data_IF_503876512868
#
_entry.id   IF_503876512868
#
_cell.length_a   1.000
_cell.length_b   1.000
_cell.length_c   1.000
_cell.angle_alpha   90.00
_cell.angle_beta   90.00
_cell.angle_gamma   90.00
#
_symmetry.space_group_name_H-M   'P 1'
#
loop_
_entity.id
_entity.type
_entity.pdbx_description
1 polymer ?
#
# COMPACT_ATOMS: atom_id res chain seq x y z
N UNK A 1 -64.70 -48.32 -9.12
CA UNK A 1 -64.35 -46.92 -8.47
C UNK A 1 -63.27 -47.14 -7.58
N UNK A 2 -62.11 -48.02 -7.70
CA UNK A 2 -60.81 -47.55 -6.98
C UNK A 2 -59.93 -47.70 -7.45
N UNK A 3 -59.69 -48.00 -8.87
CA UNK A 3 -58.59 -47.44 -9.31
C UNK A 3 -57.96 -46.08 -10.10
N UNK A 4 -58.84 -44.88 -9.86
CA UNK A 4 -59.11 -43.87 -10.36
C UNK A 4 -58.11 -42.76 -9.33
N UNK A 5 -58.59 -43.17 -8.46
CA UNK A 5 -58.02 -42.32 -6.87
C UNK A 5 -56.44 -42.66 -6.80
N UNK A 6 -56.28 -43.60 -7.58
CA UNK A 6 -54.40 -43.80 -6.85
C UNK A 6 -53.63 -42.93 -7.48
N UNK A 7 -53.80 -42.81 -9.08
CA UNK A 7 -53.09 -42.04 -10.03
C UNK A 7 -52.96 -40.81 -9.77
N UNK A 8 -54.11 -39.88 -8.76
CA UNK A 8 -54.23 -38.90 -8.71
C UNK A 8 -53.44 -38.12 -7.68
N UNK A 9 -52.68 -39.21 -6.61
CA UNK A 9 -52.25 -39.09 -5.37
C UNK A 9 -50.78 -39.20 -5.62
N UNK A 10 -50.58 -40.16 -6.98
CA UNK A 10 -49.04 -40.57 -7.20
C UNK A 10 -48.61 -39.15 -8.15
N UNK A 11 -49.44 -38.65 -8.56
CA UNK A 11 -48.83 -36.79 -9.62
C UNK A 11 -49.04 -35.67 -8.43
N UNK A 12 -49.35 -36.11 -7.02
CA UNK A 12 -49.29 -34.85 -6.17
C UNK A 12 -48.42 -34.90 -5.61
N UNK A 13 -47.27 -36.20 -5.41
CA UNK A 13 -46.40 -36.24 -4.91
C UNK A 13 -45.15 -35.78 -5.63
N UNK A 14 -45.16 -35.95 -6.96
CA UNK A 14 -44.04 -35.47 -8.19
C UNK A 14 -43.79 -34.38 -8.24
N UNK A 15 -45.01 -33.20 -8.04
CA UNK A 15 -44.82 -31.84 -8.03
C UNK A 15 -43.99 -31.30 -6.87
N UNK A 16 -42.99 -31.80 -6.24
CA UNK A 16 -42.16 -31.23 -4.72
C UNK A 16 -41.39 -31.10 -5.78
N UNK A 17 -41.01 -30.32 -6.70
CA UNK A 17 -39.53 -29.92 -7.75
C UNK A 17 -39.16 -28.70 -6.54
N UNK A 18 -38.24 -29.60 -6.62
CA UNK A 18 -37.41 -28.82 -5.23
C UNK A 18 -37.06 -27.18 -5.86
N UNK A 19 -37.67 -26.41 -5.30
CA UNK A 19 -37.15 -24.86 -5.64
C UNK A 19 -35.61 -24.91 -4.83
N UNK A 20 -34.90 -24.77 -5.32
CA UNK A 20 -33.80 -25.00 -5.06
C UNK A 20 -33.54 -23.47 -4.83
N UNK A 21 -33.62 -23.26 -3.65
CA UNK A 21 -33.21 -21.13 -3.03
C UNK A 21 -31.89 -21.61 -3.53
N UNK A 22 -31.38 -21.49 -4.51
CA UNK A 22 -30.09 -20.81 -4.72
C UNK A 22 -29.99 -19.39 -4.13
N UNK A 23 -29.74 -19.77 -2.22
CA UNK A 23 -28.96 -18.44 -1.85
C UNK A 23 -27.95 -17.93 -2.77
N UNK A 24 -28.22 -16.61 -3.88
CA UNK A 24 -27.38 -15.78 -4.25
C UNK A 24 -26.29 -15.72 -3.12
N UNK A 25 -25.53 -15.50 -2.19
CA UNK A 25 -24.31 -15.29 -1.35
C UNK A 25 -24.63 -13.68 -2.52
N UNK A 26 -24.99 -12.39 -1.36
CA UNK A 26 -24.96 -11.20 -2.38
C UNK A 26 -23.64 -10.21 -0.93
N UNK A 27 -22.68 -9.88 -1.64
CA UNK A 27 -21.62 -9.58 -1.06
C UNK A 27 -21.97 -8.28 -0.49
N UNK A 28 -22.14 -7.52 0.82
CA UNK A 28 -21.72 -6.34 1.24
C UNK A 28 -21.21 -5.21 0.62
N UNK A 29 -21.39 -4.24 0.08
CA UNK A 29 -20.95 -3.06 -0.56
C UNK A 29 -20.00 -2.50 0.09
N UNK A 30 -18.71 -2.01 -0.07
CA UNK A 30 -18.15 -1.46 0.54
C UNK A 30 -18.01 -0.03 -0.19
N UNK A 31 -17.89 1.13 0.25
CA UNK A 31 -17.89 2.42 -0.18
C UNK A 31 -16.00 2.41 0.11
N UNK A 32 -15.47 3.50 -1.24
CA UNK A 32 -14.38 4.14 -0.72
C UNK A 32 -14.99 5.40 -0.60
N UNK A 33 -14.31 6.05 0.78
CA UNK A 33 -14.37 7.50 1.07
C UNK A 33 -13.13 7.74 -0.04
N UNK A 34 -13.99 9.27 -0.27
CA UNK A 34 -12.34 10.55 -1.31
C UNK A 34 -12.89 11.62 0.38
N UNK A 35 -11.67 11.79 1.06
CA UNK A 35 -12.07 12.88 1.47
C UNK A 35 -12.03 14.32 1.02
N UNK A 36 -12.85 15.29 2.07
CA UNK A 36 -12.75 16.25 1.24
C UNK A 36 -11.92 17.17 0.55
N UNK A 37 -11.74 17.54 -0.63
CA UNK A 37 -10.91 18.14 -1.42
C UNK A 37 -9.47 17.72 -1.26
N UNK A 38 -9.72 16.43 -1.68
CA UNK A 38 -8.64 15.41 -2.13
C UNK A 38 -9.05 15.18 -3.62
N UNK A 39 -8.10 14.72 -4.36
CA UNK A 39 -8.20 14.69 -5.89
C UNK A 39 -8.91 13.28 -6.05
N UNK A 40 -9.21 13.34 -7.32
CA UNK A 40 -10.54 12.09 -7.76
C UNK A 40 -9.16 10.40 -7.53
N UNK A 41 -9.26 9.63 -7.24
CA UNK A 41 -8.12 8.57 -7.25
C UNK A 41 -8.22 7.97 -8.77
N UNK A 42 -7.13 7.83 -8.57
CA UNK A 42 -7.02 6.88 -10.49
C UNK A 42 -7.14 5.50 -10.12
N UNK A 43 -7.11 4.59 -8.91
CA UNK A 43 -8.16 3.57 -9.26
C UNK A 43 -9.18 3.19 -10.09
N UNK A 44 -9.61 2.35 -11.01
CA UNK A 44 -10.90 1.62 -11.55
C UNK A 44 -11.59 1.10 -10.49
N UNK A 45 -12.43 1.90 -9.70
CA UNK A 45 -13.10 0.86 -9.14
C UNK A 45 -14.77 -0.32 -9.93
N UNK A 46 -14.66 0.41 -10.53
CA UNK A 46 -15.52 -0.28 -11.59
C UNK A 46 -15.57 -1.73 -12.24
N UNK A 47 -13.90 -1.81 -12.37
CA UNK A 47 -13.49 -3.35 -12.33
C UNK A 47 -12.69 -4.02 -11.25
N UNK A 48 -12.85 -3.49 -9.80
CA UNK A 48 -13.15 -4.10 -8.79
C UNK A 48 -13.65 -3.39 -7.86
N UNK A 49 -15.07 -3.52 -7.72
CA UNK A 49 -16.39 -2.93 -6.56
C UNK A 49 -15.64 -3.54 -5.56
N UNK A 50 -15.69 -2.57 -4.32
CA UNK A 50 -14.91 -2.92 -3.20
C UNK A 50 -16.40 -3.66 -2.25
N UNK A 51 -16.17 -4.82 -1.42
CA UNK A 51 -16.71 -5.36 -0.69
C UNK A 51 -16.59 -5.74 0.45
N UNK A 52 -17.42 -5.96 1.77
CA UNK A 52 -16.51 -6.40 2.63
C UNK A 52 -15.91 -7.73 3.18
N UNK A 53 -16.62 -8.97 2.52
CA UNK A 53 -15.97 -9.56 2.26
C UNK A 53 -15.04 -10.09 1.50
N UNK A 54 -14.69 -8.94 -0.08
CA UNK A 54 -13.27 -9.13 -0.63
C UNK A 54 -12.17 -8.57 0.42
N UNK A 55 -12.70 -7.12 0.86
CA UNK A 55 -11.73 -6.86 1.82
C UNK A 55 -11.10 -7.93 3.21
N UNK A 56 -11.69 -8.67 3.38
CA UNK A 56 -11.63 -9.34 4.54
C UNK A 56 -10.74 -10.44 3.83
N UNK A 57 -10.92 -11.11 2.78
CA UNK A 57 -10.43 -12.39 1.84
C UNK A 57 -8.87 -11.42 1.72
N UNK A 58 -8.87 -10.39 1.33
CA UNK A 58 -7.32 -9.39 0.82
C UNK A 58 -6.52 -9.47 2.31
N UNK A 59 -7.57 -9.14 3.43
CA UNK A 59 -7.04 -9.10 4.77
C UNK A 59 -6.34 -10.02 5.29
N UNK A 60 -6.74 -11.70 5.17
CA UNK A 60 -6.20 -12.68 5.32
C UNK A 60 -5.00 -12.98 4.85
N UNK A 61 -5.47 -12.63 3.23
CA UNK A 61 -4.54 -13.15 2.23
C UNK A 61 -3.03 -12.29 2.87
N UNK A 62 -3.08 -11.23 3.11
CA UNK A 62 -2.00 -10.13 3.87
C UNK A 62 -0.91 -10.51 4.83
N UNK A 63 -1.69 -10.83 5.58
CA UNK A 63 -1.02 -12.01 6.87
C UNK A 63 -0.67 -12.68 6.98
N UNK A 64 -1.33 -13.69 5.97
CA UNK A 64 -0.88 -15.21 6.22
C UNK A 64 0.40 -15.45 4.97
N UNK A 65 1.61 -16.13 5.90
CA UNK A 65 2.65 -16.34 4.92
C UNK A 65 2.47 -17.59 3.91
N UNK A 66 1.40 -18.23 3.82
CA UNK A 66 0.80 -19.12 3.03
C UNK A 66 1.35 -18.87 1.91
N UNK A 67 1.53 -17.92 1.20
CA UNK A 67 1.59 -17.50 -0.20
C UNK A 67 2.85 -17.35 -0.73
N UNK A 68 4.33 -17.44 0.56
CA UNK A 68 5.22 -17.78 0.38
C UNK A 68 5.97 -18.98 -0.35
N UNK A 69 6.88 -19.52 -0.52
CA UNK A 69 7.21 -20.67 -1.13
C UNK A 69 7.55 -21.69 0.33
N UNK A 70 8.25 -21.06 1.46
CA UNK A 70 8.10 -22.20 2.80
C UNK A 70 7.12 -21.79 4.01
N UNK A 71 6.24 -20.91 3.43
CA UNK A 71 4.88 -20.29 4.34
C UNK A 71 5.76 -19.48 5.63
N UNK A 72 6.56 -18.96 5.44
CA UNK A 72 7.33 -18.09 6.57
C UNK A 72 6.86 -16.42 6.45
N UNK A 73 7.07 -16.08 5.33
CA UNK A 73 7.04 -14.97 4.86
C UNK A 73 5.11 -14.42 4.54
N UNK A 74 5.35 -13.43 5.20
CA UNK A 74 3.73 -12.38 4.54
C UNK A 74 3.90 -11.22 4.12
N UNK A 75 2.85 -10.59 3.15
CA UNK A 75 2.91 -9.03 3.32
C UNK A 75 3.14 -8.28 4.41
N UNK A 76 2.99 -8.70 5.35
CA UNK A 76 3.04 -8.29 6.67
C UNK A 76 4.06 -8.48 7.29
N UNK A 77 4.99 -8.98 7.25
CA UNK A 77 6.73 -9.26 7.92
C UNK A 77 7.24 -7.96 7.32
N UNK A 78 7.10 -7.39 6.12
CA UNK A 78 7.85 -6.22 5.30
C UNK A 78 6.94 -4.92 5.45
N UNK A 79 5.62 -4.94 6.12
CA UNK A 79 4.42 -4.01 5.75
C UNK A 79 3.61 -3.92 7.37
N UNK A 80 4.48 -3.90 8.38
CA UNK A 80 3.74 -3.15 10.20
C UNK A 80 2.68 -2.31 9.53
N UNK A 81 1.83 -2.68 10.16
CA UNK A 81 0.98 -1.63 10.51
C UNK A 81 1.02 -0.38 11.08
N UNK A 82 1.84 -0.46 12.48
CA UNK A 82 2.19 0.50 13.26
C UNK A 82 3.02 1.28 12.44
N UNK A 83 3.53 0.93 11.60
CA UNK A 83 4.63 1.71 10.98
C UNK A 83 4.22 2.56 9.50
N UNK A 84 3.00 2.27 9.24
CA UNK A 84 2.48 2.87 8.31
C UNK A 84 2.39 1.82 7.03
N UNK A 85 2.78 0.63 7.65
CA UNK A 85 2.62 -0.49 6.78
C UNK A 85 4.21 -0.48 5.27
N UNK A 86 5.05 -0.12 6.46
CA UNK A 86 6.48 0.16 6.36
C UNK A 86 7.09 -1.02 7.40
N UNK A 87 8.52 -1.04 7.10
CA UNK A 87 9.40 -1.86 8.00
C UNK A 87 10.46 -0.93 8.72
N UNK A 88 10.29 -1.22 9.55
CA UNK A 88 11.48 -0.37 10.59
C UNK A 88 12.99 -0.67 11.20
N UNK A 89 12.84 -2.47 11.19
CA UNK A 89 13.58 -2.88 12.10
C UNK A 89 15.24 -3.05 11.26
N UNK A 90 15.07 -3.21 9.77
CA UNK A 90 15.97 -2.69 9.25
C UNK A 90 16.68 -1.95 7.74
N UNK A 91 16.87 -1.47 7.58
CA UNK A 91 17.20 -0.73 6.21
C UNK A 91 16.74 -1.19 4.86
N UNK A 92 17.03 -2.06 5.02
CA UNK A 92 16.29 -3.01 3.49
C UNK A 92 15.60 -4.19 3.71
N UNK A 93 14.85 -4.79 3.02
CA UNK A 93 13.55 -5.36 2.81
C UNK A 93 14.17 -7.12 3.29
N UNK A 94 13.60 -8.16 3.95
CA UNK A 94 14.01 -9.10 4.28
C UNK A 94 12.77 -10.52 3.73
N UNK A 95 13.12 -10.88 2.91
CA UNK A 95 12.46 -12.25 2.46
C UNK A 95 13.25 -13.53 2.96
N UNK A 96 12.76 -14.60 2.05
CA UNK A 96 12.72 -15.91 2.40
C UNK A 96 14.14 -16.60 2.50
N UNK A 97 14.74 -17.46 3.35
CA UNK A 97 15.83 -17.91 3.74
C UNK A 97 16.97 -16.88 4.43
N UNK A 98 16.31 -15.70 4.90
CA UNK A 98 17.06 -14.80 5.12
C UNK A 98 17.40 -13.14 4.13
N UNK A 99 17.32 -13.84 3.20
CA UNK A 99 17.84 -13.35 1.89
C UNK A 99 17.67 -11.51 1.94
N UNK A 100 18.61 -10.78 1.74
CA UNK A 100 18.20 -9.27 2.10
C UNK A 100 18.21 -8.43 0.64
N UNK A 101 17.66 -7.90 0.36
CA UNK A 101 16.83 -7.17 -0.75
C UNK A 101 17.73 -5.74 -1.16
N UNK A 102 17.49 -5.22 -2.00
CA UNK A 102 18.00 -3.92 -1.93
C UNK A 102 17.63 -2.41 -1.91
N UNK A 103 16.40 -2.46 -1.34
CA UNK A 103 15.52 -1.27 -1.08
C UNK A 103 14.65 -1.30 0.31
N UNK A 104 14.72 -0.72 0.71
CA UNK A 104 13.32 -0.36 1.71
C UNK A 104 12.34 -0.85 1.46
N UNK A 105 11.18 -0.76 2.61
CA UNK A 105 9.79 -1.44 2.27
C UNK A 105 9.50 -0.09 1.76
N UNK A 106 8.45 0.16 0.85
CA UNK A 106 7.80 1.38 0.70
C UNK A 106 6.26 1.30 1.61
N UNK A 107 6.08 2.13 2.22
CA UNK A 107 4.97 2.11 3.19
C UNK A 107 3.32 2.22 2.14
N UNK A 108 2.51 0.99 2.72
CA UNK A 108 1.63 1.11 1.87
C UNK A 108 -0.17 2.20 2.35
N UNK A 109 -0.12 3.02 1.97
CA UNK A 109 -0.87 3.99 2.32
C UNK A 109 -1.93 5.25 1.09
N UNK A 110 -2.78 5.05 1.04
CA UNK A 110 -3.57 6.01 0.12
C UNK A 110 -2.98 5.41 -1.60
N UNK A 111 -3.36 4.30 -1.69
CA UNK A 111 -2.86 3.82 -3.01
C UNK A 111 -3.71 3.75 -4.27
N UNK A 112 -5.17 4.14 -3.95
CA UNK A 112 -5.88 4.33 -4.93
C UNK A 112 -5.96 5.81 -5.79
N UNK A 113 -4.81 6.67 -5.42
CA UNK A 113 -4.50 7.79 -5.85
C UNK A 113 -2.74 7.56 -6.41
N UNK A 114 -2.34 5.93 -6.29
CA UNK A 114 -0.86 5.81 -6.99
C UNK A 114 -1.21 5.66 -8.52
N UNK A 115 -0.17 6.10 -9.49
CA UNK A 115 -0.32 5.66 -10.79
C UNK A 115 0.73 4.54 -10.90
N UNK A 116 2.16 4.62 -10.13
CA UNK A 116 2.95 3.87 -10.82
C UNK A 116 3.36 3.22 -9.33
N UNK A 117 3.89 1.50 -9.12
CA UNK A 117 4.24 1.45 -7.59
C UNK A 117 5.22 1.05 -7.89
N UNK A 118 6.22 0.33 -6.58
CA UNK A 118 7.31 -0.09 -6.31
C UNK A 118 8.46 1.46 -6.34
N UNK A 119 9.33 1.83 -5.94
CA UNK A 119 10.44 2.88 -5.85
C UNK A 119 10.62 3.63 -7.38
N UNK A 120 10.68 2.30 -8.17
CA UNK A 120 11.02 2.76 -9.83
C UNK A 120 10.05 2.69 -10.58
N UNK A 121 9.09 2.36 -10.01
CA UNK A 121 7.81 2.18 -10.77
C UNK A 121 7.37 1.44 -11.80
N UNK A 122 8.20 -0.42 -11.58
CA UNK A 122 8.22 -0.82 -12.10
C UNK A 122 6.87 -1.89 -12.69
N UNK A 123 5.75 -1.34 -11.86
CA UNK A 123 4.26 -1.65 -12.14
C UNK A 123 3.66 -0.53 -12.08
N UNK A 124 2.35 -0.55 -13.15
CA UNK A 124 1.76 0.44 -13.19
C UNK A 124 0.09 0.09 -13.16
N UNK A 125 -0.27 -0.85 -12.25
CA UNK A 125 -1.68 -1.25 -11.96
C UNK A 125 -1.68 -1.93 -9.95
N UNK A 126 -2.33 -1.52 -9.61
CA UNK A 126 -2.09 -2.21 -8.04
C UNK A 126 -2.93 -3.79 -8.03
N UNK A 127 -3.92 -3.64 -8.82
CA UNK A 127 -4.23 -5.31 -9.17
C UNK A 127 -2.92 -6.48 -9.38
N UNK A 128 -2.11 -5.66 -10.16
CA UNK A 128 -0.64 -6.51 -10.44
C UNK A 128 0.09 -6.70 -9.64
N UNK A 129 0.21 -5.63 -8.64
CA UNK A 129 1.57 -4.79 -7.91
C UNK A 129 1.80 -6.10 -6.98
N UNK A 130 1.39 -7.08 -6.30
CA UNK A 130 1.57 -8.32 -5.40
C UNK A 130 2.34 -9.31 -6.54
N UNK A 131 2.17 -9.35 -7.29
CA UNK A 131 3.07 -10.44 -8.28
C UNK A 131 4.48 -10.05 -8.00
N UNK A 132 4.81 -8.86 -7.81
CA UNK A 132 6.26 -8.39 -7.70
C UNK A 132 7.13 -8.71 -6.31
N UNK A 133 6.56 -8.89 -5.47
CA UNK A 133 7.14 -9.37 -4.14
C UNK A 133 6.94 -10.91 -3.76
N UNK A 134 5.78 -11.59 -4.91
CA UNK A 134 5.40 -13.02 -4.54
C UNK A 134 6.76 -13.69 -5.29
N UNK A 135 6.73 -13.29 -6.85
CA UNK A 135 7.58 -14.11 -7.48
C UNK A 135 9.30 -13.68 -7.45
N UNK A 136 9.72 -12.38 -6.12
CA UNK A 136 10.74 -12.18 -6.28
C UNK A 136 11.33 -13.39 -5.55
N UNK A 137 12.86 -14.04 -5.99
CA UNK A 137 13.53 -15.12 -5.05
C UNK A 137 14.73 -14.62 -4.25
N UNK A 138 14.54 -13.61 -3.88
CA UNK A 138 14.92 -12.66 -2.65
C UNK A 138 13.82 -12.30 -1.23
N UNK A 139 12.49 -12.27 -1.92
CA UNK A 139 11.35 -11.80 -1.01
C UNK A 139 10.09 -13.44 -1.00
N UNK A 140 9.80 -13.11 -1.62
CA UNK A 140 8.22 -14.82 -1.24
C UNK A 140 8.79 -15.88 -1.81
N UNK A 141 9.38 -15.80 -3.12
CA UNK A 141 9.60 -16.82 -4.00
C UNK A 141 9.05 -17.95 -4.45
N UNK A 142 7.68 -17.32 -4.93
CA UNK A 142 6.90 -18.37 -5.02
C UNK A 142 6.13 -18.26 -6.30
N UNK A 143 5.41 -19.05 -7.25
CA UNK A 143 4.82 -18.37 -8.44
C UNK A 143 3.47 -18.23 -8.03
N UNK A 144 2.41 -17.83 -8.99
CA UNK A 144 1.39 -17.58 -8.29
C UNK A 144 0.19 -19.07 -8.93
N UNK A 145 0.52 -19.65 -9.92
CA UNK A 145 -0.06 -20.91 -10.11
C UNK A 145 0.12 -21.86 -8.34
N UNK A 146 1.09 -21.79 -7.82
CA UNK A 146 1.37 -22.61 -6.93
C UNK A 146 0.57 -21.75 -5.55
N UNK A 147 0.53 -20.71 -5.30
CA UNK A 147 0.12 -19.82 -4.00
C UNK A 147 -1.67 -20.23 -4.60
N UNK A 148 -2.25 -20.02 -6.01
CA UNK A 148 -3.64 -20.89 -6.38
C UNK A 148 -3.85 -21.90 -5.91
N UNK A 149 -3.17 -23.10 -5.81
CA UNK A 149 -3.01 -24.57 -5.55
C UNK A 149 -2.85 -24.55 -4.02
N UNK A 150 -2.00 -23.99 -3.32
CA UNK A 150 -2.61 -23.72 -2.07
C UNK A 150 -3.34 -23.11 -1.28
N UNK A 151 -3.83 -22.55 -2.05
CA UNK A 151 -5.29 -21.65 -1.33
C UNK A 151 -6.24 -22.60 -1.55
N UNK A 152 -6.34 -23.12 -2.65
CA UNK A 152 -7.36 -24.14 -3.05
C UNK A 152 -7.57 -25.11 -2.62
N UNK A 153 -6.72 -25.83 -1.60
CA UNK A 153 -6.60 -27.10 -1.07
C UNK A 153 -6.69 -26.63 0.47
N UNK A 154 -7.01 -25.27 0.64
CA UNK A 154 -7.38 -25.00 2.01
C UNK A 154 -9.09 -24.51 2.06
N UNK A 155 -9.76 -25.38 3.05
CA UNK A 155 -11.41 -25.12 3.26
C UNK A 155 -11.25 -23.52 3.93
N UNK A 156 -10.76 -23.03 4.60
CA UNK A 156 -11.01 -21.58 4.93
C UNK A 156 -10.55 -20.81 4.04
N UNK A 157 -9.61 -20.93 2.88
CA UNK A 157 -10.14 -20.11 2.28
C UNK A 157 -11.03 -20.42 0.91
N UNK A 158 -11.40 -21.49 0.94
CA UNK A 158 -12.54 -22.21 -0.41
C UNK A 158 -13.53 -21.11 0.33
N UNK A 159 -13.97 -20.78 2.10
CA UNK A 159 -15.42 -20.29 2.00
C UNK A 159 -15.01 -18.72 2.62
N UNK A 160 -13.63 -18.22 2.60
CA UNK A 160 -13.74 -16.79 2.13
C UNK A 160 -13.78 -16.33 0.95
N UNK A 161 -13.53 -17.17 -0.22
CA UNK A 161 -13.68 -16.86 -1.75
C UNK A 161 -15.01 -17.16 -1.76
N UNK A 162 -15.72 -17.92 -1.61
CA UNK A 162 -17.21 -18.58 -1.57
C UNK A 162 -17.56 -16.95 -1.00
N UNK A 163 -17.33 -16.35 -0.13
CA UNK A 163 -18.14 -15.15 0.58
C UNK A 163 -17.79 -14.00 -0.46
N UNK A 164 -16.66 -13.77 -0.46
CA UNK A 164 -16.04 -12.75 -1.61
C UNK A 164 -16.45 -12.81 -3.08
N UNK A 165 -16.47 -13.93 -3.37
CA UNK A 165 -17.13 -14.01 -5.35
C UNK A 165 -18.29 -15.25 -5.72
N UNK A 166 -18.89 -16.02 -4.79
CA UNK A 166 -19.92 -16.28 -4.47
C UNK A 166 -19.69 -17.70 -5.02
N UNK A 167 -18.42 -18.57 -5.71
CA UNK A 167 -18.20 -19.64 -5.32
C UNK A 167 -16.77 -20.25 -4.73
N UNK A 168 -16.27 -21.30 -4.59
CA UNK A 168 -14.76 -21.52 -3.90
C UNK A 168 -14.07 -21.55 -4.66
N UNK A 169 -13.78 -21.12 -6.29
CA UNK A 169 -12.70 -21.07 -7.10
C UNK A 169 -12.13 -20.20 -6.79
N UNK A 170 -10.84 -20.49 -6.36
CA UNK A 170 -9.24 -19.50 -6.50
C UNK A 170 -8.53 -19.65 -7.74
N UNK A 171 -8.61 -18.24 -8.66
CA UNK A 171 -7.72 -17.84 -9.19
C UNK A 171 -6.86 -16.90 -9.37
N UNK A 172 -5.51 -16.56 -9.81
CA UNK A 172 -4.66 -15.66 -9.73
C UNK A 172 -5.22 -14.43 -9.53
N UNK A 173 -6.47 -13.90 -10.57
CA UNK A 173 -6.68 -12.60 -11.15
C UNK A 173 -7.72 -12.39 -9.21
N UNK A 174 -8.37 -13.54 -9.10
CA UNK A 174 -9.44 -12.81 -7.80
C UNK A 174 -8.53 -12.53 -6.28
N UNK A 175 -7.38 -13.51 -6.56
CA UNK A 175 -6.39 -13.45 -5.23
C UNK A 175 -5.84 -11.88 -4.89
N UNK A 176 -5.69 -11.81 -6.21
CA UNK A 176 -4.62 -10.08 -6.72
C UNK A 176 -5.81 -9.08 -6.61
N UNK A 177 -7.53 -9.31 -6.40
CA UNK A 177 -8.46 -8.13 -6.18
C UNK A 177 -8.67 -8.62 -5.39
N UNK A 178 -8.52 -9.29 -4.47
CA UNK A 178 -9.10 -9.10 -3.02
C UNK A 178 -7.67 -8.55 -2.23
N UNK A 179 -6.76 -8.72 -2.23
CA UNK A 179 -5.96 -7.86 -2.00
C UNK A 179 -5.28 -6.28 -2.33
N UNK A 180 -5.48 -6.23 -3.64
CA UNK A 180 -5.79 -4.68 -3.94
C UNK A 180 -7.36 -4.19 -3.05
N UNK A 181 -8.24 -4.72 -2.94
CA UNK A 181 -9.29 -4.11 -1.92
C UNK A 181 -8.79 -3.66 -0.54
N UNK A 182 -8.23 -4.71 0.23
CA UNK A 182 -7.24 -4.44 1.27
C UNK A 182 -6.55 -3.38 1.17
N UNK A 183 -5.51 -2.89 0.31
CA UNK A 183 -4.76 -2.11 0.26
C UNK A 183 -5.59 -0.93 -0.26
N UNK A 184 -6.81 -1.07 -0.96
CA UNK A 184 -7.37 0.53 -1.46
C UNK A 184 -8.08 0.63 0.08
N UNK A 185 -8.47 0.20 1.17
CA UNK A 185 -8.63 0.60 2.57
C UNK A 185 -8.23 1.09 3.42
N UNK A 186 -6.48 1.39 3.46
CA UNK A 186 -5.52 1.41 3.81
C UNK A 186 -5.34 3.09 3.33
N UNK A 187 -6.36 3.57 4.16
CA UNK A 187 -6.43 5.09 3.38
C UNK A 187 -6.48 6.20 4.75
N UNK A 188 -5.22 7.25 4.93
CA UNK A 188 -4.71 7.98 6.09
C UNK A 188 -5.28 9.63 5.70
N UNK A 189 -6.18 10.07 6.46
CA UNK A 189 -6.66 11.87 6.22
C UNK A 189 -7.04 12.27 7.60
N UNK A 190 -6.72 11.97 8.67
CA UNK A 190 -7.02 12.34 9.98
C UNK A 190 -5.62 12.43 10.99
N UNK A 191 -4.80 13.12 10.08
CA UNK A 191 -4.14 13.52 11.23
C UNK A 191 -3.93 15.24 11.52
N UNK A 192 -3.19 15.86 12.40
CA UNK A 192 -3.46 16.96 12.95
C UNK A 192 -3.44 18.17 11.47
N UNK A 193 -2.37 17.65 10.69
CA UNK A 193 -2.35 18.54 9.52
C UNK A 193 -4.07 18.77 8.79
N UNK A 194 -4.20 17.76 8.87
CA UNK A 194 -5.71 17.41 8.01
C UNK A 194 -6.80 18.18 9.11
N UNK A 195 -7.05 17.77 10.12
CA UNK A 195 -7.85 18.64 11.24
C UNK A 195 -7.69 20.13 10.66
N UNK A 196 -6.52 20.78 10.95
CA UNK A 196 -6.12 22.16 10.65
C UNK A 196 -6.48 22.56 9.17
N UNK A 197 -6.23 21.92 8.20
CA UNK A 197 -6.73 21.63 6.82
C UNK A 197 -8.82 22.11 6.80
N UNK A 198 -9.27 21.52 7.30
CA UNK A 198 -10.47 21.04 7.86
C UNK A 198 -11.26 21.99 8.75
N UNK A 199 -10.07 22.93 9.61
CA UNK A 199 -10.11 24.45 10.44
C UNK A 199 -11.27 23.23 11.75
N UNK A 200 -10.43 22.37 12.22
CA UNK A 200 -11.04 21.73 13.27
C UNK A 200 -9.92 21.91 14.53
N UNK A 201 -8.22 22.26 14.26
CA UNK A 201 -7.57 22.24 14.86
C UNK A 201 -6.51 23.32 14.79
N UNK A 202 -5.70 23.64 15.10
CA UNK A 202 -5.15 24.93 14.40
C UNK A 202 -2.90 24.48 14.97
N UNK A 203 -2.11 24.81 14.40
CA UNK A 203 -0.66 25.25 14.40
C UNK A 203 -0.17 26.01 15.81
N UNK A 204 1.27 25.28 16.29
CA UNK A 204 1.51 26.33 17.14
C UNK A 204 2.33 27.23 16.17
N UNK A 205 2.98 27.99 16.45
CA UNK A 205 4.41 28.90 16.16
C UNK A 205 4.89 27.79 15.51
N UNK A 206 5.67 27.43 16.27
CA UNK A 206 6.64 26.18 15.48
C UNK A 206 6.20 25.63 14.58
N UNK A 207 5.14 25.05 14.23
CA UNK A 207 4.31 23.77 13.36
C UNK A 207 4.06 24.64 12.18
N UNK A 208 3.59 26.12 12.80
CA UNK A 208 3.16 26.81 11.53
C UNK A 208 4.17 27.54 11.26
N UNK A 209 5.96 27.92 11.57
CA UNK A 209 6.79 27.54 11.01
C UNK A 209 7.34 27.03 9.68
N UNK A 210 7.58 26.10 10.28
CA UNK A 210 7.62 24.14 9.80
C UNK A 210 7.12 24.07 8.63
N UNK A 211 5.65 24.39 8.41
CA UNK A 211 4.47 24.43 7.18
C UNK A 211 4.95 25.20 6.11
N UNK A 212 5.76 26.51 6.47
CA UNK A 212 5.94 27.56 5.84
C UNK A 212 7.26 27.33 4.93
N UNK A 213 7.95 26.82 5.42
CA UNK A 213 9.39 26.54 5.58
C UNK A 213 9.05 24.89 4.22
N UNK A 214 7.85 24.08 4.52
CA UNK A 214 7.79 23.19 3.82
C UNK A 214 7.28 23.44 2.66
N UNK A 215 6.22 24.38 2.74
CA UNK A 215 5.69 24.53 1.30
C UNK A 215 6.89 25.22 0.70
N UNK A 216 7.75 25.85 0.87
CA UNK A 216 9.05 26.74 0.39
C UNK A 216 9.75 25.66 -0.61
N UNK A 217 10.64 24.73 0.31
CA UNK A 217 11.26 23.79 0.24
C UNK A 217 10.84 22.30 -0.40
N UNK A 218 9.79 21.75 0.41
CA UNK A 218 9.13 20.49 -0.23
C UNK A 218 8.10 20.28 -0.80
N UNK A 219 6.82 20.96 -0.44
CA UNK A 219 6.05 21.04 -1.42
C UNK A 219 5.91 20.43 -2.84
N UNK A 220 6.69 21.19 -4.06
CA UNK A 220 7.53 21.17 -5.27
C UNK A 220 7.23 19.61 -5.56
N UNK A 221 7.68 18.67 -4.72
CA UNK A 221 8.09 17.36 -4.74
C UNK A 221 6.67 16.40 -4.54
N UNK A 222 6.96 17.06 -2.75
CA UNK A 222 5.65 16.17 -2.21
C UNK A 222 4.41 17.09 -1.77
N UNK A 223 3.53 17.03 -2.84
CA UNK A 223 2.20 17.58 -3.12
C UNK A 223 1.08 17.15 -2.01
N UNK A 224 1.08 18.50 -1.37
CA UNK A 224 -0.47 18.59 -0.73
C UNK A 224 -2.09 17.58 -1.69
N UNK A 225 -2.41 17.08 -0.78
CA UNK A 225 -2.68 16.30 0.67
C UNK A 225 -2.37 15.28 1.16
N UNK A 226 -1.61 14.51 -0.41
CA UNK A 226 -0.85 13.02 -0.55
C UNK A 226 0.43 13.31 0.36
N UNK A 227 1.03 14.45 -0.14
CA UNK A 227 1.87 14.68 0.50
C UNK A 227 3.30 13.94 -0.54
N UNK A 228 2.90 13.72 -2.06
CA UNK A 228 3.72 12.93 -2.61
C UNK A 228 3.11 13.47 -4.26
N UNK A 229 4.35 12.60 -5.10
CA UNK A 229 3.37 13.19 -6.48
C UNK A 229 3.90 11.70 -8.01
N UNK A 230 3.24 12.02 -8.97
CA UNK A 230 3.73 11.40 -9.69
C UNK A 230 5.43 11.06 -10.45
N UNK A 231 5.90 11.54 -9.71
CA UNK A 231 7.22 12.05 -10.27
C UNK A 231 8.43 11.09 -9.75
N UNK A 232 9.70 10.75 -10.77
CA UNK A 232 10.74 10.09 -10.12
C UNK A 232 11.78 11.06 -10.13
N UNK A 233 12.26 11.04 -9.15
CA UNK A 233 13.50 12.37 -8.70
C UNK A 233 14.52 12.19 -8.09
N UNK A 234 15.88 12.45 -8.75
CA UNK A 234 17.14 12.40 -7.96
C UNK A 234 16.98 13.43 -6.88
N UNK A 235 17.12 12.22 -5.73
CA UNK A 235 17.79 13.46 -4.25
C UNK A 235 18.74 13.38 -4.17
N UNK A 236 19.66 13.62 -5.18
CA UNK A 236 21.03 13.73 -4.08
C UNK A 236 21.88 12.82 -3.83
N UNK A 237 21.05 11.37 -3.84
CA UNK A 237 22.25 10.28 -2.90
C UNK A 237 23.10 9.91 -3.27
N UNK A 238 24.32 9.87 -3.09
CA UNK A 238 25.57 8.93 -3.63
C UNK A 238 24.88 7.67 -3.87
N UNK A 239 25.20 7.06 -4.96
CA UNK A 239 25.17 5.71 -5.82
C UNK A 239 26.29 4.99 -4.93
N UNK A 240 25.68 3.53 -4.60
CA UNK A 240 25.98 2.94 -3.31
C UNK A 240 25.86 1.31 -4.50
N UNK A 241 27.49 1.38 -4.56
CA UNK A 241 27.76 0.22 -5.51
C UNK A 241 27.37 -0.99 -5.29
N UNK A 242 27.33 -1.42 -3.73
CA UNK A 242 27.43 -2.60 -3.09
C UNK A 242 25.56 -3.03 -3.64
N UNK A 243 24.80 -1.80 -3.79
CA UNK A 243 22.88 -2.09 -3.80
C UNK A 243 23.13 -2.49 -5.12
N UNK A 244 23.98 -1.41 -6.14
CA UNK A 244 23.90 -1.56 -7.30
C UNK A 244 22.36 -1.12 -8.16
N UNK A 245 21.60 -0.22 -7.80
CA UNK A 245 20.54 0.07 -7.51
C UNK A 245 20.11 1.23 -8.62
N UNK A 246 20.14 0.97 -9.66
CA UNK A 246 20.12 2.40 -10.90
C UNK A 246 18.68 3.29 -10.77
N UNK A 247 18.24 2.88 -10.15
CA UNK A 247 16.48 3.49 -9.83
C UNK A 247 15.76 3.09 -10.95
N UNK A 248 14.99 3.79 -11.58
CA UNK A 248 13.76 4.43 -12.54
C UNK A 248 14.91 3.83 -14.17
N UNK A 249 16.21 3.93 -14.27
CA UNK A 249 16.70 3.64 -15.28
C UNK A 249 16.68 2.46 -16.06
N UNK A 250 16.45 1.17 -14.61
CA UNK A 250 15.75 -0.21 -14.67
C UNK A 250 15.15 -0.73 -15.59
N UNK A 251 13.92 0.05 -15.22
CA UNK A 251 12.78 -0.17 -16.35
C UNK A 251 11.99 0.77 -17.10
N UNK A 252 12.89 1.83 -17.62
CA UNK A 252 12.84 2.99 -18.78
C UNK A 252 14.24 2.57 -19.90
N UNK A 253 15.29 2.38 -19.06
CA UNK A 253 16.73 1.99 -19.86
C UNK A 253 17.03 3.38 -20.31
N UNK A 254 16.47 4.68 -19.83
CA UNK A 254 16.88 6.13 -20.42
C UNK A 254 18.28 6.15 -19.56
N UNK A 255 19.10 7.24 -19.92
CA UNK A 255 20.15 7.37 -19.03
C UNK A 255 19.81 8.60 -17.84
N UNK A 256 18.72 9.59 -18.94
CA UNK A 256 17.92 10.85 -17.74
C UNK A 256 17.33 9.82 -16.40
N UNK A 257 17.02 8.87 -16.54
CA UNK A 257 16.18 8.33 -15.37
C UNK A 257 17.32 7.62 -14.35
N UNK A 258 18.53 7.79 -14.62
CA UNK A 258 19.59 7.10 -13.71
C UNK A 258 19.48 7.80 -12.23
N UNK A 259 19.29 7.01 -11.28
CA UNK A 259 19.45 7.57 -9.28
C UNK A 259 17.92 7.84 -9.59
N UNK A 260 17.28 8.00 -10.54
CA UNK A 260 15.64 8.65 -10.14
C UNK A 260 14.92 7.27 -9.32
N UNK A 261 14.12 8.32 -8.23
CA UNK A 261 13.34 7.19 -7.66
C UNK A 261 11.94 7.53 -7.18
N UNK A 262 10.57 7.14 -6.81
CA UNK A 262 9.37 7.40 -6.64
C UNK A 262 9.18 8.36 -5.57
N UNK A 263 8.69 9.89 -6.02
CA UNK A 263 8.63 10.49 -4.45
C UNK A 263 7.65 9.64 -3.40
N UNK A 264 8.50 9.80 -2.56
CA UNK A 264 7.24 8.80 -1.74
C UNK A 264 6.52 9.95 -0.89
N UNK A 265 5.01 9.19 -0.12
CA UNK A 265 4.54 10.35 0.30
C UNK A 265 5.32 10.28 2.03
N UNK A 266 4.22 11.43 2.38
CA UNK A 266 5.19 11.98 3.42
C UNK A 266 4.34 11.54 4.77
N UNK A 267 3.28 11.07 4.65
CA UNK A 267 2.28 11.10 5.60
C UNK A 267 2.58 9.94 6.53
N UNK A 268 2.50 10.02 7.60
CA UNK A 268 3.36 9.23 8.67
C UNK A 268 4.31 8.97 8.93
N UNK A 269 5.11 10.11 7.93
CA UNK A 269 6.90 9.83 8.00
C UNK A 269 7.69 10.37 9.60
N UNK A 270 6.55 9.98 10.65
CA UNK A 270 7.10 9.88 11.71
C UNK A 270 7.69 8.38 12.32
N UNK A 271 6.92 7.53 11.42
CA UNK A 271 6.89 6.11 11.78
C UNK A 271 7.05 5.47 10.25
N UNK A 272 7.60 5.61 9.36
CA UNK A 272 7.86 5.19 8.44
C UNK A 272 9.26 5.24 8.02
N UNK A 273 10.20 5.08 9.15
CA UNK A 273 11.86 5.36 8.99
C UNK A 273 11.88 3.46 8.70
N UNK A 274 13.07 3.45 8.17
CA UNK A 274 14.12 4.17 8.25
C UNK A 274 13.86 4.91 6.40
N UNK A 275 14.47 6.25 6.29
CA UNK A 275 14.41 6.72 5.43
C UNK A 275 14.95 6.85 3.97
N UNK A 276 14.66 7.40 2.58
CA UNK A 276 15.46 7.22 1.17
C UNK A 276 15.12 5.50 0.50
N UNK A 277 14.85 5.62 -0.72
CA UNK A 277 15.27 3.81 -1.24
C UNK A 277 15.86 2.94 -0.18
N UNK A 278 16.86 2.97 -0.05
CA UNK A 278 17.82 2.03 0.19
C UNK A 278 17.94 2.31 2.09
N UNK A 279 16.99 2.95 2.55
CA UNK A 279 16.66 3.41 4.19
C UNK A 279 18.00 3.65 5.05
N UNK A 280 19.58 4.48 4.81
CA UNK A 280 20.77 4.39 5.44
C UNK A 280 19.95 5.67 6.08
N UNK A 281 18.89 5.90 6.77
CA UNK A 281 18.51 7.59 7.28
C UNK A 281 17.75 6.47 7.98
N UNK A 282 18.03 7.33 9.39
CA UNK A 282 17.33 6.61 10.88
C UNK A 282 16.53 7.36 11.37
N UNK A 283 16.94 8.71 10.95
CA UNK A 283 16.19 9.81 11.71
C UNK A 283 16.26 11.00 10.77
N UNK A 284 15.06 11.87 11.34
CA UNK A 284 14.36 12.97 10.08
C UNK A 284 15.56 13.93 10.28
N UNK A 285 16.07 14.16 11.52
CA UNK A 285 17.15 14.74 11.12
C UNK A 285 18.16 14.58 10.09
N UNK A 286 18.33 13.64 9.70
CA UNK A 286 19.88 12.89 8.59
C UNK A 286 19.18 13.45 7.72
N UNK A 287 17.76 13.20 7.27
CA UNK A 287 16.65 13.35 5.96
C UNK A 287 17.04 15.29 5.91
N UNK A 288 17.10 15.36 6.79
CA UNK A 288 17.12 16.93 6.37
C UNK A 288 18.85 17.93 6.64
N UNK A 289 19.26 17.19 7.62
CA UNK A 289 21.10 17.69 7.05
C UNK A 289 21.24 17.40 5.78
N UNK A 290 20.96 16.30 5.32
CA UNK A 290 21.24 15.82 3.95
C UNK A 290 20.61 16.79 2.66
N UNK A 291 19.65 17.11 2.64
CA UNK A 291 18.97 17.81 2.04
C UNK A 291 19.50 19.62 2.40
N UNK A 292 19.84 19.62 3.15
CA UNK A 292 20.50 21.10 3.54
C UNK A 292 22.20 20.85 3.33
N UNK A 293 22.71 19.87 2.88
CA UNK A 293 24.03 19.66 2.35
C UNK A 293 24.21 19.50 0.83
N UNK A 294 23.28 19.86 0.02
CA UNK A 294 23.22 19.54 -1.14
C UNK A 294 23.37 20.76 -1.97
N UNK A 295 24.64 20.08 -3.14
CA UNK A 295 25.20 21.57 -3.53
C UNK A 295 24.72 21.14 -5.29
N UNK A 296 24.60 22.24 -5.61
CA UNK A 296 24.03 22.52 -7.28
C UNK A 296 24.77 21.36 -8.09
N UNK A 297 24.08 20.77 -8.95
CA UNK A 297 24.39 19.70 -9.65
C UNK A 297 23.87 19.68 -11.03
N UNK A 298 24.18 18.99 -12.07
CA UNK A 298 22.81 18.81 -13.40
C UNK A 298 21.79 17.95 -13.46
N UNK A 299 22.14 16.84 -12.01
CA UNK A 299 21.27 15.69 -11.86
C UNK A 299 20.27 15.96 -11.15
N UNK A 300 20.50 17.30 -10.35
CA UNK A 300 19.57 17.39 -9.12
C UNK A 300 18.28 17.98 -9.90
N UNK A 301 16.83 17.98 -9.69
CA UNK A 301 15.66 18.53 -10.00
C UNK A 301 16.37 19.94 -9.95
N UNK A 302 14.96 20.88 -10.95
CA UNK A 302 15.08 22.40 -10.08
C UNK A 302 15.19 23.12 -9.15
N UNK A 303 14.21 21.95 -8.46
CA UNK A 303 13.71 22.82 -6.99
C UNK A 303 14.75 22.17 -5.93
N UNK A 304 15.55 20.76 -6.38
CA UNK A 304 16.62 20.74 -5.62
C UNK A 304 18.26 21.44 -5.74
N UNK A 305 18.14 22.22 -6.73
CA UNK A 305 19.14 22.65 -7.35
C UNK A 305 19.66 24.23 -6.97
N UNK A 306 19.52 24.52 -5.62
CA UNK A 306 19.83 25.31 -4.80
C UNK A 306 19.79 24.99 -3.29
N UNK A 307 20.58 25.66 -2.42
CA UNK A 307 20.80 26.01 -1.05
C UNK A 307 19.79 26.21 -0.04
N UNK A 308 19.38 25.35 0.16
CA UNK A 308 18.32 25.53 1.04
C UNK A 308 18.85 26.53 2.31
N UNK A 309 19.69 26.31 2.78
CA UNK A 309 20.53 27.16 3.79
C UNK A 309 19.35 27.07 5.46
N UNK A 310 18.87 26.25 5.64
CA UNK A 310 17.98 26.11 7.19
C UNK A 310 18.92 26.07 8.16
N UNK A 311 18.48 26.47 8.92
CA UNK A 311 19.28 26.91 10.01
C UNK A 311 18.93 25.81 11.05
N UNK A 312 19.46 24.96 12.11
CA UNK A 312 19.34 24.25 12.91
C UNK A 312 17.68 24.34 13.59
N UNK A 313 17.40 25.83 13.88
CA UNK A 313 16.29 25.74 14.57
C UNK A 313 15.01 26.00 13.13
N UNK A 314 15.30 25.96 12.11
CA UNK A 314 14.11 26.06 10.65
C UNK A 314 14.33 23.92 10.44
N UNK A 315 15.09 23.57 10.73
CA UNK A 315 15.16 21.85 10.57
C UNK A 315 14.25 21.51 11.61
N UNK A 316 14.59 22.10 12.77
CA UNK A 316 13.69 21.23 14.18
C UNK A 316 12.21 21.63 13.49
N UNK A 317 12.07 22.96 13.20
CA UNK A 317 10.50 23.47 12.80
C UNK A 317 9.69 22.66 11.97
N UNK A 318 10.88 22.31 10.70
CA UNK A 318 10.35 21.57 9.42
C UNK A 318 10.38 19.99 9.80
N UNK A 319 10.76 19.18 10.77
CA UNK A 319 10.60 18.33 11.61
C UNK A 319 9.13 18.64 12.65
N UNK A 320 9.09 19.42 12.97
CA UNK A 320 7.74 19.28 14.06
C UNK A 320 7.08 19.45 13.20
N UNK A 321 6.99 20.46 11.80
CA UNK A 321 5.52 19.96 10.96
C UNK A 321 5.29 18.82 10.46
N UNK A 322 6.27 17.51 10.11
CA UNK A 322 6.35 16.88 9.12
C UNK A 322 5.48 15.70 10.54
N UNK A 323 5.76 15.86 11.81
CA UNK A 323 5.36 15.02 12.90
C UNK A 323 3.47 15.29 12.93
N UNK A 324 2.95 16.45 11.88
CA UNK A 324 1.74 16.58 12.14
C UNK A 324 1.26 16.24 10.72
N UNK A 325 1.65 15.11 10.35
CA UNK A 325 0.97 13.95 9.69
C UNK A 325 0.67 12.60 9.92
N UNK A 326 1.27 12.71 10.87
CA UNK A 326 0.77 11.43 11.86
C UNK A 326 -0.49 11.70 12.23
N UNK A 327 -0.97 10.35 11.79
CA UNK A 327 -2.19 9.54 11.83
C UNK A 327 -2.47 8.78 12.53
N UNK A 328 -2.62 8.78 13.98
CA UNK A 328 -2.86 7.55 14.84
C UNK A 328 -3.92 6.74 14.95
N UNK A 329 -4.86 6.95 14.68
CA UNK A 329 -6.33 6.44 14.28
C UNK A 329 -6.07 5.59 12.69
N UNK A 330 -5.33 5.94 12.07
CA UNK A 330 -4.69 4.84 10.63
C UNK A 330 -4.05 4.01 11.13
N UNK A 331 -2.91 4.22 11.93
CA UNK A 331 -2.17 3.27 12.61
C UNK A 331 -2.28 2.16 13.52
N UNK A 332 -3.11 2.49 14.40
CA UNK A 332 -3.83 1.73 15.41
C UNK A 332 -5.08 1.19 14.96
N UNK A 333 -5.88 1.28 13.78
CA UNK A 333 -7.21 1.38 13.49
C UNK A 333 -7.36 -0.55 13.53
N UNK A 334 -7.60 -1.06 14.48
CA UNK A 334 -8.16 -2.37 14.67
C UNK A 334 -8.77 -3.45 13.48
N UNK A 335 -9.06 -2.40 12.40
CA UNK A 335 -10.16 -3.29 11.23
C UNK A 335 -8.87 -3.56 10.05
N UNK A 336 -7.26 -2.63 9.90
CA UNK A 336 -6.71 -3.29 9.29
C UNK A 336 -5.50 -4.56 10.03
N UNK A 337 -5.63 -4.28 11.09
CA UNK A 337 -4.93 -5.47 11.67
C UNK A 337 -4.85 -6.55 12.10
N UNK A 338 -4.07 -7.76 12.40
CA UNK A 338 -4.86 -9.00 12.00
C UNK A 338 -5.52 -10.02 11.84
N UNK A 339 -5.95 -10.54 11.10
CA UNK A 339 -7.84 -10.88 11.14
C UNK A 339 -7.56 -11.82 12.99
N UNK A 340 -8.62 -11.35 13.34
CA UNK A 340 -8.63 -12.40 14.87
C UNK A 340 -9.41 -13.62 14.24
N UNK A 341 -8.66 -15.10 14.61
CA UNK A 341 -9.53 -16.39 14.44
C UNK A 341 -11.15 -16.05 14.91
#
# INVERSE_FOLDING_TARGET
MKLKQIHSIILLCLGLISLGFTIKLTTTPLYFEVPKGWPKPKYDFSKNPLTEEGFQLGRNLFYDPIMSKDSTISCASCHLQATGFAHVDHELSHGIDGKIGTRNSLALMNLAWSKDFMWDGGVNHLDVQPINPITSEIEMNESLQNVVAKLQKSENYKKLFTAAFGDSKVTGQRTLKALSQFLLQLTTYNSKYDKVMRKEEIYNEREQRGYDLFKTNCASCHKEPLFTSDKFEYNGLTYDETLNDIGRMKITHKKEDSLRFKVPTLRNVQFTFPYMHDGRFKKLSDVMKHYNSLTPNKLLPKELNKSMNLTDKDQVDLILFLTTLTDKEFLFNSRFGYPKK
#
